data_IF_263519502098
#
_entry.id   IF_263519502098
#
_cell.length_a   1.000
_cell.length_b   1.000
_cell.length_c   1.000
_cell.angle_alpha   90.00
_cell.angle_beta   90.00
_cell.angle_gamma   90.00
#
_symmetry.space_group_name_H-M   'P 1'
#
loop_
_entity.id
_entity.type
_entity.pdbx_description
1 polymer ?
#
# COMPACT_ATOMS: atom_id res chain seq x y z
N UNK A 1 38.07 27.22 -4.38
CA UNK A 1 37.30 26.56 -5.21
C UNK A 1 37.26 25.22 -4.64
N UNK A 2 38.70 24.71 -3.65
CA UNK A 2 38.90 22.98 -3.09
C UNK A 2 37.95 23.35 -2.49
N UNK A 3 37.63 24.45 -1.21
CA UNK A 3 36.97 24.44 0.34
C UNK A 3 35.41 24.64 0.23
N UNK A 4 35.30 24.45 -1.35
CA UNK A 4 33.78 24.85 -1.69
C UNK A 4 33.11 23.37 -2.22
N UNK A 5 34.20 22.69 -2.75
CA UNK A 5 34.02 21.19 -3.45
C UNK A 5 34.38 20.52 -2.03
N UNK A 6 34.97 20.55 -1.28
CA UNK A 6 34.76 19.50 -0.09
C UNK A 6 33.66 19.84 0.51
N UNK A 7 33.41 21.30 1.47
CA UNK A 7 32.04 21.80 1.97
C UNK A 7 30.74 20.90 1.38
N UNK A 8 30.86 21.38 0.23
CA UNK A 8 29.54 20.85 -0.57
C UNK A 8 29.29 19.41 -0.50
N UNK A 9 30.39 18.27 -0.84
CA UNK A 9 31.05 17.18 -0.72
C UNK A 9 30.28 16.49 0.97
N UNK A 10 30.51 17.37 1.46
CA UNK A 10 30.29 16.69 2.73
C UNK A 10 28.90 17.12 3.50
N UNK A 11 28.48 18.08 2.66
CA UNK A 11 26.95 18.11 3.32
C UNK A 11 25.96 17.49 2.27
N UNK A 12 26.39 17.06 1.21
CA UNK A 12 26.04 16.10 0.44
C UNK A 12 25.75 14.69 1.23
N UNK A 13 26.59 14.25 1.67
CA UNK A 13 26.90 13.06 2.35
C UNK A 13 26.04 12.84 3.58
N UNK A 14 25.93 14.07 4.22
CA UNK A 14 25.14 14.48 5.70
C UNK A 14 23.84 14.21 5.19
N UNK A 15 23.04 14.97 3.93
CA UNK A 15 22.21 14.92 3.67
C UNK A 15 21.57 13.27 2.85
N UNK A 16 22.35 12.62 2.54
CA UNK A 16 22.04 11.22 2.50
C UNK A 16 22.20 10.16 3.34
N UNK A 17 23.25 10.46 4.36
CA UNK A 17 22.81 9.67 6.01
C UNK A 17 21.26 10.36 6.38
N UNK A 18 21.11 11.13 6.73
CA UNK A 18 19.67 11.30 7.23
C UNK A 18 18.54 11.34 6.80
N UNK A 19 18.57 10.76 5.12
CA UNK A 19 17.98 10.02 4.34
C UNK A 19 17.69 8.96 4.25
N UNK A 20 18.70 7.87 5.17
CA UNK A 20 19.27 6.40 5.05
C UNK A 20 18.69 6.00 6.44
N UNK A 21 18.77 7.16 7.89
CA UNK A 21 18.43 7.57 8.69
C UNK A 21 16.80 7.19 8.86
N UNK A 22 16.20 8.42 7.72
CA UNK A 22 14.81 8.43 8.18
C UNK A 22 14.22 6.88 7.34
N UNK A 23 14.51 6.61 6.73
CA UNK A 23 14.17 5.06 5.66
C UNK A 23 14.44 4.02 6.96
N UNK A 24 15.37 3.84 7.86
CA UNK A 24 15.43 2.85 8.10
C UNK A 24 14.57 3.41 9.58
N UNK A 25 13.95 4.37 9.80
CA UNK A 25 13.30 4.96 11.13
C UNK A 25 11.66 4.42 10.28
N UNK A 26 11.29 4.60 9.33
CA UNK A 26 10.02 4.42 8.26
C UNK A 26 9.52 2.98 8.13
N UNK A 27 11.07 2.40 8.01
CA UNK A 27 10.51 0.51 7.60
C UNK A 27 10.28 0.65 9.30
N UNK A 28 10.45 1.08 10.26
CA UNK A 28 9.89 0.04 11.82
C UNK A 28 8.87 0.56 11.79
N UNK A 29 7.77 1.31 11.27
CA UNK A 29 6.09 1.32 10.91
C UNK A 29 5.97 -0.17 10.25
N UNK A 30 6.52 -0.85 9.26
CA UNK A 30 6.01 -1.91 8.65
C UNK A 30 6.09 -3.19 9.57
N UNK A 31 4.69 -4.28 9.14
CA UNK A 31 5.25 -5.53 10.13
C UNK A 31 6.70 -6.04 9.60
N UNK A 32 7.18 -7.13 10.97
CA UNK A 32 8.41 -7.60 10.38
C UNK A 32 8.24 -8.82 9.42
N UNK A 33 6.62 -9.17 9.72
CA UNK A 33 6.61 -10.30 9.62
C UNK A 33 5.19 -10.81 9.42
N UNK A 34 4.06 -11.68 8.66
CA UNK A 34 3.24 -11.48 8.10
C UNK A 34 2.53 -12.33 8.99
N UNK A 35 1.66 -11.89 10.22
CA UNK A 35 0.93 -12.18 11.74
C UNK A 35 0.34 -13.76 11.04
N UNK A 36 0.34 -14.76 12.31
CA UNK A 36 0.00 -16.20 11.75
C UNK A 36 -1.09 -16.41 12.01
N UNK A 37 -2.03 -16.70 11.29
CA UNK A 37 -3.53 -16.95 10.73
C UNK A 37 -3.94 -18.08 10.34
N UNK A 38 -5.35 -18.50 10.76
CA UNK A 38 -5.33 -19.91 10.85
C UNK A 38 -6.23 -20.27 9.24
N UNK A 39 -6.81 -19.51 8.55
CA UNK A 39 -7.71 -19.25 7.69
C UNK A 39 -7.19 -18.97 6.56
N UNK A 40 -6.06 -17.75 6.29
CA UNK A 40 -5.52 -17.85 5.39
C UNK A 40 -3.80 -17.63 5.58
N UNK A 41 -3.05 -17.73 4.60
CA UNK A 41 -1.35 -17.33 4.47
C UNK A 41 -1.35 -15.74 4.14
N UNK A 42 -0.32 -14.91 4.16
CA UNK A 42 -0.04 -13.99 3.91
C UNK A 42 1.17 -13.57 3.77
N UNK A 43 1.72 -12.46 2.49
CA UNK A 43 2.56 -12.27 2.54
C UNK A 43 2.90 -11.03 1.92
N UNK A 44 3.73 -10.19 2.37
CA UNK A 44 4.06 -8.90 1.70
C UNK A 44 5.11 -8.82 0.63
N UNK A 45 5.17 -8.04 0.21
CA UNK A 45 6.72 -7.03 -0.28
C UNK A 45 6.84 -6.17 -1.12
N UNK A 46 7.66 -5.23 -0.67
CA UNK A 46 7.76 -3.57 -1.35
C UNK A 46 9.43 -3.46 -1.65
N UNK A 47 9.25 -2.06 -1.99
CA UNK A 47 10.20 -1.61 -2.47
C UNK A 47 10.03 -0.14 -2.77
N UNK A 48 10.93 0.62 -1.69
CA UNK A 48 10.71 2.08 -1.70
C UNK A 48 11.42 2.69 -2.97
N UNK A 49 11.20 4.00 -3.92
CA UNK A 49 12.12 4.27 -5.22
C UNK A 49 13.15 4.86 -4.34
N UNK A 50 13.14 6.08 -2.78
CA UNK A 50 13.94 6.56 -2.48
C UNK A 50 14.80 6.05 -1.09
N UNK A 51 14.40 4.82 -1.05
CA UNK A 51 14.30 4.31 0.47
C UNK A 51 13.61 4.95 1.35
N UNK A 52 12.86 6.22 0.94
CA UNK A 52 11.63 6.68 1.47
C UNK A 52 10.65 6.90 0.66
N UNK A 53 9.61 6.48 0.86
CA UNK A 53 8.02 6.48 0.21
C UNK A 53 6.51 7.22 0.92
N UNK A 54 5.70 6.93 0.03
CA UNK A 54 4.49 7.26 0.21
C UNK A 54 3.90 6.37 0.05
N UNK A 55 4.15 5.18 0.18
CA UNK A 55 3.52 3.93 -0.05
C UNK A 55 3.44 3.37 1.55
N UNK A 56 2.50 2.99 1.94
CA UNK A 56 1.88 2.52 3.58
C UNK A 56 1.11 1.05 3.20
N UNK A 57 1.61 0.10 4.26
CA UNK A 57 0.27 -1.22 4.15
C UNK A 57 0.35 -1.41 5.89
N UNK A 58 -0.40 -2.30 6.19
CA UNK A 58 -0.33 -3.45 7.09
C UNK A 58 -1.61 -4.34 7.41
N UNK A 59 -1.21 -5.14 8.46
CA UNK A 59 -2.33 -6.43 8.39
C UNK A 59 -2.29 -6.63 9.84
N UNK A 60 -3.76 -6.37 10.00
CA UNK A 60 -3.59 -6.00 12.63
C UNK A 60 -4.93 -7.07 12.60
N UNK A 61 -3.65 -7.91 13.25
CA UNK A 61 -5.03 -9.29 13.88
C UNK A 61 -5.97 -8.33 15.27
N UNK A 62 -7.11 -8.02 15.08
CA UNK A 62 -7.77 -7.24 15.77
C UNK A 62 -7.97 -8.60 17.28
N UNK A 63 -8.30 -8.05 18.89
CA UNK A 63 -8.55 -9.06 19.77
C UNK A 63 -9.73 -9.92 19.46
N UNK A 64 -10.36 -9.69 18.47
CA UNK A 64 -11.55 -10.80 18.43
C UNK A 64 -11.38 -11.93 17.18
N UNK A 65 -9.97 -11.52 16.64
CA UNK A 65 -9.21 -12.61 15.56
C UNK A 65 -9.71 -12.02 14.12
N UNK A 66 -10.20 -11.09 14.11
CA UNK A 66 -10.93 -10.30 12.53
C UNK A 66 -9.45 -9.95 12.15
N UNK A 67 -9.41 -9.54 10.51
CA UNK A 67 -8.20 -9.23 10.04
C UNK A 67 -8.53 -8.10 9.57
N UNK A 68 -8.14 -7.14 10.01
CA UNK A 68 -7.69 -5.79 9.44
C UNK A 68 -6.53 -5.63 8.43
N UNK A 69 -6.66 -5.20 7.18
CA UNK A 69 -5.87 -4.69 6.30
C UNK A 69 -5.96 -3.44 5.72
N UNK A 70 -4.58 -3.19 5.81
CA UNK A 70 -4.81 -1.81 4.87
C UNK A 70 -3.59 -1.68 3.74
N UNK A 71 -3.78 -0.84 2.77
CA UNK A 71 -2.69 -0.36 1.99
C UNK A 71 -3.46 0.78 1.09
N UNK A 72 -2.37 1.68 1.07
CA UNK A 72 -2.45 2.84 0.16
C UNK A 72 -1.12 3.93 0.05
N UNK A 73 -1.66 4.74 -0.54
CA UNK A 73 -0.13 5.51 -1.34
C UNK A 73 -0.74 7.00 -0.83
N UNK A 74 0.31 8.13 -0.29
CA UNK A 74 0.14 9.94 -0.45
C UNK A 74 1.07 10.12 -1.64
N UNK A 75 -0.30 11.42 -2.02
CA UNK A 75 0.08 11.80 -2.97
C UNK A 75 1.63 12.76 -3.15
N UNK A 76 2.61 12.06 -4.52
CA UNK A 76 4.31 12.63 -4.26
C UNK A 76 5.12 11.11 -3.91
N UNK A 77 6.13 11.52 -3.94
CA UNK A 77 6.96 10.63 -3.60
C UNK A 77 8.36 11.41 -2.92
N UNK A 78 8.94 10.17 -2.01
CA UNK A 78 10.25 10.75 -1.52
C UNK A 78 9.69 11.60 -0.20
N UNK A 79 10.82 12.49 0.29
CA UNK A 79 11.00 12.93 1.64
C UNK A 79 9.68 13.67 2.21
N UNK A 80 8.82 14.42 1.57
CA UNK A 80 7.45 15.21 1.91
C UNK A 80 6.39 14.07 1.89
N UNK A 81 5.88 13.08 1.15
CA UNK A 81 5.23 12.19 1.03
C UNK A 81 5.42 10.93 2.61
N UNK A 82 6.83 11.07 2.68
CA UNK A 82 7.15 9.76 3.86
C UNK A 82 6.71 10.38 4.80
N UNK A 83 6.29 11.67 5.34
CA UNK A 83 6.10 12.48 6.79
C UNK A 83 4.94 12.65 6.74
N UNK A 84 3.87 12.74 5.52
CA UNK A 84 2.61 12.81 5.67
C UNK A 84 2.27 11.21 6.01
N UNK A 85 2.64 10.07 4.87
CA UNK A 85 2.41 9.23 5.29
C UNK A 85 2.86 8.24 6.70
N UNK A 86 3.98 8.86 6.94
CA UNK A 86 4.25 8.23 8.73
C UNK A 86 3.02 8.64 9.57
N UNK A 87 2.79 9.92 9.86
CA UNK A 87 1.33 10.64 10.42
C UNK A 87 0.41 9.78 10.16
N UNK A 88 -0.24 9.55 8.84
CA UNK A 88 -1.44 8.49 8.57
C UNK A 88 -1.24 7.05 8.94
N UNK A 89 -0.27 6.44 8.61
CA UNK A 89 -0.07 5.00 9.26
C UNK A 89 -0.24 5.15 10.54
N UNK A 90 0.60 5.75 10.89
CA UNK A 90 0.21 6.12 13.06
C UNK A 90 -1.11 6.21 13.31
N UNK A 91 -2.01 6.95 12.40
CA UNK A 91 -3.62 7.24 12.73
C UNK A 91 -4.43 6.41 13.11
N UNK A 92 -3.77 5.40 11.53
CA UNK A 92 -4.91 4.84 11.14
C UNK A 92 -5.06 3.55 12.03
N UNK A 93 -3.32 3.12 12.23
CA UNK A 93 -2.88 1.54 13.40
C UNK A 93 -4.03 1.91 14.48
N UNK A 94 -3.91 3.04 15.02
CA UNK A 94 -4.26 2.99 15.84
C UNK A 94 -5.77 3.25 16.17
N UNK A 95 -6.26 3.31 15.01
CA UNK A 95 -7.80 3.68 14.82
C UNK A 95 -8.53 2.33 14.56
N UNK A 96 -7.57 1.10 13.73
CA UNK A 96 -7.99 -0.16 13.56
C UNK A 96 -7.52 -1.09 14.47
N UNK A 97 -6.79 -1.12 15.53
CA UNK A 97 -6.48 -1.78 16.90
C UNK A 97 -8.11 -0.98 17.50
N UNK A 98 -8.61 0.20 18.18
CA UNK A 98 -9.53 0.10 18.87
C UNK A 98 -10.93 -0.11 17.93
N UNK A 99 -11.01 0.05 17.00
CA UNK A 99 -12.38 -0.07 15.98
C UNK A 99 -12.09 -1.04 15.01
N UNK A 100 -13.10 -2.65 14.79
CA UNK A 100 -12.99 -2.98 13.53
C UNK A 100 -14.37 -2.62 12.87
N UNK A 101 -14.03 -1.20 12.04
CA UNK A 101 -14.80 -0.81 11.26
C UNK A 101 -13.96 -0.05 10.21
N UNK A 102 -13.85 0.03 8.78
CA UNK A 102 -13.14 0.24 8.18
C UNK A 102 -14.22 1.85 7.38
N UNK A 103 -15.35 1.85 7.61
CA UNK A 103 -16.14 3.03 7.11
C UNK A 103 -15.34 3.90 8.61
N UNK A 104 -15.58 4.09 9.56
CA UNK A 104 -15.21 4.63 10.58
C UNK A 104 -13.65 5.55 10.44
N UNK A 105 -13.00 4.29 10.21
CA UNK A 105 -11.39 4.54 9.81
C UNK A 105 -11.12 5.61 8.37
N UNK A 106 -12.06 5.01 7.57
CA UNK A 106 -11.56 6.14 6.40
C UNK A 106 -12.25 7.44 6.42
N UNK A 107 -13.40 7.72 7.47
CA UNK A 107 -13.99 8.75 7.67
C UNK A 107 -12.88 9.59 8.35
N UNK A 108 -12.51 8.78 9.49
CA UNK A 108 -11.92 9.37 10.51
C UNK A 108 -10.02 9.98 9.72
N UNK A 109 -10.18 8.95 9.18
CA UNK A 109 -8.54 9.62 8.40
C UNK A 109 -9.22 10.63 7.56
N UNK A 110 -9.95 10.77 6.37
CA UNK A 110 -10.57 11.92 5.86
C UNK A 110 -10.12 13.36 6.97
N UNK A 111 -10.82 13.46 7.86
CA UNK A 111 -11.32 14.47 8.31
C UNK A 111 -10.19 14.73 9.40
N UNK A 112 -9.37 13.77 9.60
CA UNK A 112 -7.57 14.05 10.30
C UNK A 112 -7.04 14.66 9.14
N UNK A 113 -6.42 14.13 7.60
CA UNK A 113 -6.27 15.24 6.50
C UNK A 113 -6.61 16.41 6.28
N UNK A 114 -7.60 16.47 6.08
CA UNK A 114 -8.82 17.88 5.97
C UNK A 114 -8.23 18.79 6.89
N UNK A 115 -8.07 18.79 7.86
CA UNK A 115 -7.55 19.53 8.86
C UNK A 115 -6.08 20.20 8.87
N UNK A 116 -4.99 19.02 8.01
CA UNK A 116 -4.00 19.52 7.57
C UNK A 116 -4.23 20.34 6.54
N UNK A 117 -4.43 19.36 5.30
CA UNK A 117 -4.74 20.52 4.31
C UNK A 117 -5.56 22.17 4.25
N UNK A 118 -6.16 22.49 4.76
CA UNK A 118 -6.64 23.51 5.78
C UNK A 118 -5.59 24.62 5.75
N UNK A 119 -4.45 24.48 6.21
CA UNK A 119 -3.22 24.65 7.26
C UNK A 119 -2.42 25.89 5.65
N UNK A 120 -2.92 25.28 4.93
CA UNK A 120 -2.01 26.23 3.49
C UNK A 120 -3.22 25.42 2.11
N UNK A 121 -3.29 26.75 1.49
CA UNK A 121 -3.72 26.10 0.51
C UNK A 121 -2.90 26.61 -0.92
N UNK A 122 -1.77 26.16 -0.66
CA UNK A 122 -0.64 25.88 -1.92
C UNK A 122 0.17 24.42 -1.29
N UNK A 123 -0.39 24.14 -0.40
CA UNK A 123 0.51 22.42 0.24
C UNK A 123 -0.88 21.90 0.28
N UNK A 124 -1.88 22.13 0.72
CA UNK A 124 -3.24 21.35 0.52
C UNK A 124 -3.34 19.54 -0.15
N UNK A 125 -2.72 20.10 -1.10
CA UNK A 125 -2.75 18.22 -2.19
C UNK A 125 -1.72 16.99 -1.29
N UNK A 126 -0.76 17.99 -0.92
CA UNK A 126 0.85 17.09 -0.45
C UNK A 126 -0.02 16.14 0.82
N UNK A 127 -1.37 16.58 1.59
CA UNK A 127 -2.18 15.72 2.67
C UNK A 127 -3.37 14.97 1.72
N UNK A 128 -3.25 14.48 0.78
CA UNK A 128 -3.90 13.40 0.19
C UNK A 128 -3.73 12.21 0.21
N UNK A 129 -4.44 10.89 -0.17
CA UNK A 129 -3.97 9.71 -0.43
C UNK A 129 -4.81 8.53 -0.79
N UNK A 130 -4.56 7.83 -1.79
CA UNK A 130 -5.14 6.79 -1.84
C UNK A 130 -5.02 5.54 -0.51
N UNK A 131 -6.38 5.03 -0.26
CA UNK A 131 -6.57 3.94 0.68
C UNK A 131 -7.34 3.00 0.36
N UNK A 132 -6.93 1.84 0.56
CA UNK A 132 -7.73 0.21 0.55
C UNK A 132 -7.74 0.29 2.19
N UNK A 133 -9.26 -0.19 2.58
CA UNK A 133 -9.03 -1.00 4.26
C UNK A 133 -10.03 -1.95 4.10
N UNK A 134 -9.66 -3.36 4.37
CA UNK A 134 -10.75 -3.87 4.77
C UNK A 134 -10.71 -4.88 6.21
N UNK A 135 -12.16 -5.27 6.45
CA UNK A 135 -11.93 -6.58 7.68
C UNK A 135 -12.34 -7.78 7.47
N UNK A 136 -11.41 -8.88 7.86
CA UNK A 136 -11.96 -10.16 7.09
C UNK A 136 -12.32 -11.02 8.46
N UNK A 137 -13.64 -11.44 8.77
CA UNK A 137 -14.04 -12.20 9.54
C UNK A 137 -13.59 -14.11 9.81
N UNK A 138 -12.63 -14.25 10.69
CA UNK A 138 -12.17 -15.70 10.75
C UNK A 138 -13.47 -16.17 10.49
N UNK A 139 -14.24 -16.45 10.63
CA UNK A 139 -15.53 -17.54 10.87
C UNK A 139 -16.16 -17.72 9.15
N UNK A 140 -16.44 -16.58 9.01
CA UNK A 140 -17.32 -16.23 7.71
C UNK A 140 -16.47 -15.92 6.33
N UNK A 141 -15.32 -15.96 6.53
CA UNK A 141 -14.76 -15.63 5.33
C UNK A 141 -15.30 -13.73 4.73
N UNK A 142 -16.10 -13.41 5.45
CA UNK A 142 -16.78 -12.16 4.86
C UNK A 142 -15.82 -10.58 5.27
N UNK A 143 -15.69 -10.07 4.10
CA UNK A 143 -14.91 -8.75 4.29
C UNK A 143 -16.02 -7.61 4.21
N UNK A 144 -15.86 -6.56 5.02
CA UNK A 144 -16.31 -5.52 4.77
C UNK A 144 -15.03 -4.06 4.67
N UNK A 145 -15.11 -3.58 2.98
CA UNK A 145 -14.12 -2.91 3.02
C UNK A 145 -14.42 -1.77 2.23
N UNK A 146 -13.28 -0.47 2.67
CA UNK A 146 -13.31 0.66 1.67
C UNK A 146 -12.28 1.01 0.95
N UNK A 147 -12.70 1.16 -0.80
CA UNK A 147 -11.54 1.84 -1.56
C UNK A 147 -11.99 3.17 -1.85
N UNK A 148 -10.86 3.89 -0.90
CA UNK A 148 -10.93 5.87 -1.75
C UNK A 148 -9.78 5.52 -2.33
N UNK A 149 -10.41 5.40 -3.71
CA UNK A 149 -9.92 5.90 -4.73
C UNK A 149 -8.36 5.25 -4.89
N UNK A 150 -7.91 3.68 -4.27
CA UNK A 150 -6.82 2.78 -4.68
C UNK A 150 -7.00 2.47 -5.66
N UNK A 151 -5.93 1.62 -5.85
CA UNK A 151 -5.59 0.92 -7.15
C UNK A 151 -7.11 -0.41 -7.12
N UNK A 152 -7.59 -0.95 -7.69
CA UNK A 152 -8.68 -2.14 -7.31
C UNK A 152 -8.11 -3.46 -6.86
N UNK A 153 -7.89 -4.18 -5.59
CA UNK A 153 -7.59 -5.36 -5.05
C UNK A 153 -8.24 -6.42 -6.41
N UNK A 154 -7.56 -7.44 -6.07
CA UNK A 154 -7.85 -8.00 -7.43
C UNK A 154 -8.05 -9.55 -6.63
N UNK A 155 -9.19 -10.24 -6.54
CA UNK A 155 -9.49 -11.87 -6.43
C UNK A 155 -8.97 -12.79 -7.31
N UNK A 156 -8.19 -13.43 -6.95
CA UNK A 156 -8.55 -14.73 -8.29
C UNK A 156 -9.01 -16.08 -7.28
N UNK A 157 -10.35 -16.33 -8.51
CA UNK A 157 -11.49 -17.34 -8.12
C UNK A 157 -11.39 -18.22 -9.16
N UNK A 158 -10.43 -19.38 -8.75
CA UNK A 158 -10.39 -20.38 -9.90
C UNK A 158 -9.53 -19.82 -11.13
N UNK A 159 -10.27 -19.80 -12.19
CA UNK A 159 -9.76 -18.75 -13.64
C UNK A 159 -10.15 -17.59 -13.48
N UNK A 160 -11.32 -16.77 -12.85
CA UNK A 160 -11.37 -15.73 -13.19
C UNK A 160 -10.60 -14.77 -11.84
N UNK A 161 -10.93 -13.52 -12.54
CA UNK A 161 -10.35 -12.55 -11.54
C UNK A 161 -12.02 -11.33 -11.34
N UNK A 162 -11.95 -11.14 -10.29
CA UNK A 162 -12.84 -10.32 -9.04
C UNK A 162 -12.09 -8.77 -8.98
N UNK A 163 -12.58 -7.69 -8.97
CA UNK A 163 -11.75 -6.60 -8.98
C UNK A 163 -12.62 -6.26 -7.48
N UNK A 164 -11.89 -5.93 -6.19
CA UNK A 164 -12.64 -4.79 -5.35
C UNK A 164 -12.85 -3.30 -5.66
N UNK A 165 -13.69 -2.53 -6.43
CA UNK A 165 -14.13 -1.86 -7.06
C UNK A 165 -14.02 -0.52 -5.63
N UNK A 166 -13.56 0.70 -6.26
CA UNK A 166 -13.60 1.98 -5.43
C UNK A 166 -15.00 2.33 -5.04
N UNK A 167 -15.52 2.66 -3.24
CA UNK A 167 -16.28 3.03 -2.74
C UNK A 167 -16.08 4.52 -2.30
N UNK A 168 -15.37 5.39 -2.55
CA UNK A 168 -14.69 6.33 -2.30
C UNK A 168 -13.75 7.33 -3.14
N UNK A 169 -13.87 8.34 -3.26
CA UNK A 169 -12.89 9.49 -4.31
C UNK A 169 -11.79 8.88 -2.75
N UNK A 170 -10.18 9.56 -3.34
CA UNK A 170 -8.74 9.65 -2.53
C UNK A 170 -9.47 10.22 -1.66
N UNK A 171 -9.00 10.16 -0.27
CA UNK A 171 -9.06 10.98 1.03
C UNK A 171 -8.45 12.33 0.89
N UNK A 172 -8.65 13.31 1.79
CA UNK A 172 -7.97 14.43 2.08
C UNK A 172 -8.05 15.49 0.89
N UNK A 173 -8.43 14.75 -0.44
CA UNK A 173 -8.94 15.85 -1.91
C UNK A 173 -10.27 16.50 -2.27
N UNK A 174 -11.26 15.57 -1.32
CA UNK A 174 -12.45 16.71 -1.23
C UNK A 174 -12.87 17.09 0.00
N UNK A 175 -13.32 17.78 0.46
CA UNK A 175 -14.46 18.00 1.59
C UNK A 175 -15.94 17.15 1.81
N UNK A 176 -15.55 16.55 2.65
CA UNK A 176 -16.84 15.66 3.79
C UNK A 176 -17.09 14.47 1.99
N UNK A 177 -16.34 13.91 1.59
CA UNK A 177 -16.31 12.92 0.49
C UNK A 177 -17.56 11.94 0.83
N UNK A 178 -18.36 11.56 0.02
CA UNK A 178 -19.64 10.28 0.14
C UNK A 178 -18.60 8.94 0.11
N UNK A 179 -18.53 8.67 1.69
CA UNK A 179 -17.50 7.41 1.75
C UNK A 179 -18.70 6.15 1.96
N UNK A 180 -18.61 5.00 1.14
CA UNK A 180 -19.71 3.79 1.32
C UNK A 180 -18.70 2.53 1.93
N UNK A 181 -19.13 1.70 2.32
CA UNK A 181 -18.93 0.11 2.74
C UNK A 181 -19.51 -0.49 1.48
N UNK A 182 -18.49 -1.67 1.13
CA UNK A 182 -18.40 -2.56 0.08
C UNK A 182 -18.48 -4.01 0.72
N UNK A 183 -18.72 -5.24 0.28
CA UNK A 183 -18.90 -6.33 0.66
C UNK A 183 -18.51 -7.62 -0.12
N UNK A 184 -17.46 -8.38 -0.06
CA UNK A 184 -17.00 -9.10 -0.58
C UNK A 184 -17.13 -10.60 0.51
N UNK A 185 -17.27 -11.89 -0.07
CA UNK A 185 -17.84 -13.15 0.52
C UNK A 185 -16.11 -14.13 -0.35
N UNK A 186 -15.58 -14.34 0.59
CA UNK A 186 -14.33 -15.31 -0.08
C UNK A 186 -15.03 -16.71 0.11
N UNK A 187 -14.19 -17.22 -0.73
CA UNK A 187 -14.36 -18.71 -0.94
C UNK A 187 -12.91 -19.28 -0.49
N UNK A 188 -13.12 -20.66 -0.17
CA UNK A 188 -11.77 -21.44 -0.01
C UNK A 188 -11.29 -21.69 -1.38
N UNK A 189 -9.76 -21.66 -1.25
CA UNK A 189 -8.95 -21.30 -2.56
C UNK A 189 -9.06 -19.87 -3.23
N UNK A 190 -9.92 -18.81 -2.79
CA UNK A 190 -9.55 -17.66 -3.60
C UNK A 190 -7.92 -16.83 -2.83
N UNK A 191 -7.79 -16.28 -3.67
CA UNK A 191 -6.56 -15.46 -3.27
C UNK A 191 -6.73 -14.28 -3.84
N UNK A 192 -6.80 -12.97 -2.51
CA UNK A 192 -6.73 -11.53 -2.87
C UNK A 192 -5.29 -11.53 -2.98
N UNK A 193 -5.40 -10.12 -3.79
CA UNK A 193 -3.81 -9.49 -4.30
C UNK A 193 -4.38 -7.83 -4.19
N UNK A 194 -3.15 -7.13 -3.72
CA UNK A 194 -3.50 -6.02 -3.03
C UNK A 194 -2.10 -5.78 -3.73
N UNK A 195 -2.08 -4.22 -3.99
CA UNK A 195 -0.99 -4.21 -4.89
C UNK A 195 -1.08 -2.19 -4.72
N UNK A 196 0.02 -1.18 -5.44
CA UNK A 196 0.20 0.38 -5.22
C UNK A 196 0.36 0.47 -7.16
N UNK A 197 0.22 1.21 -7.40
CA UNK A 197 0.02 1.91 -9.09
C UNK A 197 1.61 1.50 -9.38
N UNK A 198 2.75 1.72 -8.86
CA UNK A 198 3.77 1.47 -8.81
C UNK A 198 4.69 0.04 -9.47
N UNK A 199 3.34 -0.84 -8.99
CA UNK A 199 3.55 -2.62 -9.97
C UNK A 199 2.97 -2.33 -11.14
N UNK A 200 1.67 -1.71 -11.64
CA UNK A 200 1.47 -1.60 -12.92
C UNK A 200 2.35 -0.19 -13.71
N UNK A 201 2.70 0.60 -13.03
CA UNK A 201 3.22 1.74 -13.81
C UNK A 201 4.88 1.46 -14.29
N UNK A 202 5.29 0.55 -13.38
CA UNK A 202 6.87 -0.10 -13.85
C UNK A 202 7.13 -0.12 -15.36
N UNK A 203 7.88 0.72 -16.00
CA UNK A 203 8.11 1.00 -17.58
C UNK A 203 9.56 0.69 -17.68
N UNK A 204 9.45 -0.41 -18.75
CA UNK A 204 10.88 -0.97 -19.56
C UNK A 204 11.34 0.04 -19.97
N UNK A 205 12.57 -0.02 -20.69
CA UNK A 205 13.18 0.61 -21.90
C UNK A 205 13.14 1.60 -22.75
N UNK A 206 11.42 0.68 -23.17
CA UNK A 206 11.32 1.35 -24.08
C UNK A 206 9.65 2.23 -23.50
N UNK A 207 9.61 2.67 -22.63
CA UNK A 207 8.72 3.35 -21.73
C UNK A 207 7.50 2.43 -21.79
N UNK A 208 7.22 1.38 -21.90
CA UNK A 208 6.34 0.64 -21.65
C UNK A 208 5.43 0.00 -20.76
N UNK A 209 4.35 0.68 -20.14
CA UNK A 209 4.13 -0.08 -18.75
C UNK A 209 3.97 -1.35 -18.88
N UNK A 210 4.05 -2.07 -17.67
CA UNK A 210 3.94 -3.52 -17.21
C UNK A 210 2.29 -3.46 -17.27
N UNK A 211 1.44 -3.02 -16.93
CA UNK A 211 0.07 -2.86 -17.24
C UNK A 211 -0.64 -3.95 -16.35
N UNK A 212 -1.94 -3.42 -15.88
CA UNK A 212 -2.94 -3.93 -15.29
C UNK A 212 -2.97 -5.69 -15.98
N UNK A 213 -3.23 -5.78 -17.18
CA UNK A 213 -3.16 -7.29 -18.18
C UNK A 213 -1.89 -7.95 -17.64
N UNK A 214 -1.27 -7.62 -17.82
CA UNK A 214 0.53 -8.71 -17.30
C UNK A 214 0.19 -8.88 -15.53
N UNK A 215 -0.18 -8.34 -15.46
CA UNK A 215 -0.93 -8.66 -13.52
C UNK A 215 -1.48 -9.43 -13.13
N UNK A 216 -2.93 -9.45 -13.96
CA UNK A 216 -3.82 -10.66 -14.42
C UNK A 216 -3.62 -11.62 -14.73
N UNK A 217 -2.39 -11.77 -15.61
CA UNK A 217 -1.67 -12.75 -16.37
C UNK A 217 -1.16 -13.91 -15.59
N UNK A 218 -0.14 -13.23 -14.74
CA UNK A 218 0.21 -13.52 -13.71
C UNK A 218 -0.39 -14.37 -12.49
N UNK A 219 -1.30 -13.35 -12.27
CA UNK A 219 -2.62 -13.87 -10.77
C UNK A 219 -3.18 -15.15 -11.59
N UNK A 220 -2.92 -15.08 -13.03
CA UNK A 220 -3.72 -16.72 -13.16
C UNK A 220 -2.85 -17.63 -13.65
N UNK A 221 -1.66 -17.66 -13.75
CA UNK A 221 -1.41 -18.22 -14.47
C UNK A 221 -0.11 -18.88 -13.19
N UNK A 222 -0.13 -18.16 -12.24
CA UNK A 222 1.27 -18.64 -11.10
C UNK A 222 0.02 -19.23 -10.10
N UNK A 223 0.50 -20.51 -9.87
CA UNK A 223 -0.18 -21.50 -8.58
C UNK A 223 0.60 -21.58 -7.67
N UNK A 224 1.76 -21.11 -7.46
CA UNK A 224 2.67 -21.54 -6.12
C UNK A 224 1.89 -20.49 -5.11
N UNK A 225 2.62 -20.68 -3.59
CA UNK A 225 2.42 -20.21 -2.92
C UNK A 225 2.39 -18.92 -2.79
N UNK A 226 1.86 -17.66 -1.90
CA UNK A 226 1.88 -16.49 -1.87
C UNK A 226 3.44 -15.97 -1.71
N UNK A 227 4.09 -16.36 -1.10
CA UNK A 227 5.87 -16.19 -1.16
C UNK A 227 6.10 -16.44 -2.53
N UNK A 228 6.20 -17.66 -2.92
CA UNK A 228 6.83 -18.01 -4.14
C UNK A 228 6.59 -16.85 -5.26
N UNK A 229 5.15 -16.84 -5.55
CA UNK A 229 4.32 -15.91 -5.88
C UNK A 229 4.63 -14.49 -5.96
N UNK A 230 5.00 -13.56 -4.41
CA UNK A 230 5.51 -11.83 -4.62
C UNK A 230 7.07 -12.05 -4.95
N UNK A 231 7.80 -13.49 -4.76
CA UNK A 231 9.19 -13.23 -5.55
C UNK A 231 9.16 -13.84 -6.79
N UNK A 232 8.41 -13.97 -7.58
CA UNK A 232 7.90 -14.41 -9.31
C UNK A 232 7.58 -12.75 -9.47
N UNK A 233 6.34 -12.37 -8.85
CA UNK A 233 6.35 -10.82 -9.32
C UNK A 233 7.31 -10.05 -9.08
N UNK A 234 7.87 -9.78 -8.25
CA UNK A 234 9.44 -9.02 -8.24
C UNK A 234 10.09 -9.14 -8.75
N UNK A 235 10.62 -10.52 -9.66
CA UNK A 235 11.83 -10.85 -10.53
C UNK A 235 11.41 -10.71 -11.69
N UNK A 236 9.37 -10.45 -12.10
CA UNK A 236 9.74 -10.36 -13.40
C UNK A 236 9.34 -8.63 -13.77
N UNK A 237 9.19 -8.09 -12.77
CA UNK A 237 8.74 -6.88 -12.62
C UNK A 237 10.56 -6.16 -12.86
N UNK A 238 11.68 -7.04 -12.13
CA UNK A 238 13.05 -6.27 -12.00
C UNK A 238 13.03 -7.01 -13.43
N UNK A 239 13.00 -8.00 -14.23
CA UNK A 239 12.93 -8.04 -15.28
C UNK A 239 12.46 -7.46 -16.42
N UNK A 240 11.23 -6.96 -16.72
CA UNK A 240 10.99 -5.81 -17.26
C UNK A 240 11.43 -4.48 -17.04
N UNK A 241 11.67 -3.46 -15.93
CA UNK A 241 12.20 -2.57 -15.63
C UNK A 241 13.83 -2.56 -16.07
N UNK A 242 14.31 -3.45 -15.76
CA UNK A 242 16.19 -3.71 -16.16
C UNK A 242 16.81 -2.86 -15.14
N UNK A 243 15.87 -2.88 -14.00
CA UNK A 243 17.03 -2.89 -12.70
C UNK A 243 18.22 -1.62 -12.25
N UNK A 244 17.84 -0.48 -11.94
CA UNK A 244 18.74 0.42 -11.56
C UNK A 244 17.90 2.07 -10.63
N UNK A 245 16.69 1.75 -10.88
CA UNK A 245 15.75 2.57 -9.93
C UNK A 245 14.46 2.98 -10.66
N UNK A 246 13.25 2.44 -9.62
CA UNK A 246 12.03 2.21 -9.32
C UNK A 246 11.83 3.83 -9.74
N UNK A 247 10.85 4.17 -10.40
CA UNK A 247 10.43 5.19 -10.84
C UNK A 247 8.90 5.61 -9.88
N UNK A 248 8.88 4.85 -8.75
CA UNK A 248 7.96 4.78 -8.22
C UNK A 248 7.30 3.77 -6.89
N UNK A 249 7.27 4.18 -5.38
CA UNK A 249 7.09 2.81 -4.46
C UNK A 249 6.42 1.39 -4.92
N UNK A 250 6.60 0.34 -4.24
CA UNK A 250 6.08 -0.86 -5.27
C UNK A 250 5.68 -1.48 -4.35
N UNK A 251 4.39 -1.64 -3.75
CA UNK A 251 4.02 -2.58 -2.56
C UNK A 251 2.69 -3.88 -2.89
N UNK A 252 3.22 -4.96 -2.60
CA UNK A 252 2.50 -6.03 -3.35
C UNK A 252 2.17 -6.87 -1.85
N UNK A 253 0.83 -6.68 -1.56
CA UNK A 253 0.15 -8.09 -0.12
C UNK A 253 -0.27 -8.94 -0.93
N UNK A 254 -0.22 -10.25 -0.44
CA UNK A 254 -1.50 -11.72 -1.25
C UNK A 254 -1.48 -12.11 0.08
N UNK A 255 -2.84 -12.48 0.34
CA UNK A 255 -3.65 -13.37 0.92
C UNK A 255 -3.91 -14.60 0.84
N UNK A 256 -3.72 -16.03 0.64
CA UNK A 256 -4.39 -17.34 0.47
C UNK A 256 -5.60 -17.70 1.04
N UNK A 257 -6.63 -18.19 0.92
CA UNK A 257 -7.35 -18.54 1.61
C UNK A 257 -7.80 -19.58 1.50
N UNK A 258 -7.82 -20.17 3.06
CA UNK A 258 -7.76 -21.87 3.10
C UNK A 258 -8.85 -22.63 3.83
N UNK A 259 -8.99 -21.73 4.98
CA UNK A 259 -10.22 -21.98 5.51
C UNK A 259 -11.65 -22.15 5.07
#
# INVERSE_FOLDING_TARGET
>A
MKDFQEKNLTEFSEFDLNVKLAAEVQELLFPKSSPLCEWCCMGVKFRMAQGLGGDYFDFITAPDGCQFIMIGDVTGHGLHASVVMSLLYGFIYRASIDRCDPLKVAEDANGFLEKFAKRSLELDHFFSTTLFCGIIHPQTLRMRYVNAGHVPPLVRRGMEILELSSTAPPLGFFENPEISVAHFQFSRGDRLFLYTDGVVETSNQAGELFGKTSVKEILLQDGSDHLTFLDHLFATLDGFGAGSRLADDCTAIVFDVHG
#
